data_IF_442630967814
#
_entry.id   IF_442630967814
#
_cell.length_a   1.000
_cell.length_b   1.000
_cell.length_c   1.000
_cell.angle_alpha   90.00
_cell.angle_beta   90.00
_cell.angle_gamma   90.00
#
_symmetry.space_group_name_H-M   'P 1'
#
loop_
_entity.id
_entity.type
_entity.pdbx_description
1 polymer ?
#
# COMPACT_ATOMS: atom_id res chain seq x y z
N UNK A 1 34.04 -75.18 21.75
CA UNK A 1 34.22 -73.71 20.35
C UNK A 1 33.22 -73.49 20.96
N UNK A 2 33.07 -72.11 20.89
CA UNK A 2 32.09 -71.11 20.94
C UNK A 2 32.25 -69.96 20.22
N UNK A 3 31.47 -69.45 18.75
CA UNK A 3 32.05 -69.10 17.73
C UNK A 3 31.29 -67.94 18.08
N UNK A 4 31.38 -66.54 18.39
CA UNK A 4 31.05 -65.01 18.87
C UNK A 4 30.62 -64.87 17.43
N UNK A 5 29.68 -64.46 17.20
CA UNK A 5 29.15 -63.31 16.25
C UNK A 5 29.18 -61.61 16.62
N UNK A 6 30.16 -61.38 16.38
CA UNK A 6 30.01 -59.58 16.01
C UNK A 6 29.20 -59.38 15.06
N UNK A 7 27.71 -58.50 16.05
CA UNK A 7 26.97 -57.30 14.89
C UNK A 7 27.66 -56.32 15.16
N UNK A 8 28.11 -56.32 13.89
CA UNK A 8 28.45 -54.34 13.23
C UNK A 8 27.08 -53.22 13.20
N UNK A 9 26.64 -52.79 14.07
CA UNK A 9 25.17 -52.02 14.14
C UNK A 9 25.91 -50.75 13.00
N UNK A 10 25.69 -50.68 12.07
CA UNK A 10 25.54 -49.15 11.02
C UNK A 10 24.71 -48.39 10.99
N UNK A 11 25.18 -47.39 12.15
CA UNK A 11 24.06 -46.12 12.58
C UNK A 11 24.51 -45.37 11.39
N UNK A 12 23.11 -45.20 10.56
CA UNK A 12 23.18 -44.21 9.57
C UNK A 12 22.73 -42.67 9.63
N UNK A 13 23.91 -41.72 10.02
CA UNK A 13 23.44 -40.47 10.42
C UNK A 13 22.92 -39.87 9.65
N UNK A 14 21.46 -39.69 8.76
CA UNK A 14 20.81 -39.29 8.22
C UNK A 14 20.76 -37.52 8.67
N UNK A 15 22.32 -36.73 8.05
CA UNK A 15 22.42 -35.85 8.15
C UNK A 15 21.11 -34.84 7.00
N UNK A 16 19.66 -34.25 7.73
CA UNK A 16 19.23 -33.62 6.99
C UNK A 16 19.57 -31.91 6.64
N UNK A 17 20.15 -32.11 5.41
CA UNK A 17 20.79 -31.07 4.68
C UNK A 17 19.73 -29.95 4.70
N UNK A 18 19.23 -29.02 5.75
CA UNK A 18 18.48 -27.93 5.50
C UNK A 18 18.99 -27.02 4.31
N UNK A 19 18.79 -27.48 2.81
CA UNK A 19 18.43 -26.69 2.07
C UNK A 19 17.90 -25.45 2.11
N UNK A 20 18.57 -24.52 2.54
CA UNK A 20 17.61 -22.85 2.82
C UNK A 20 17.65 -22.48 0.64
N UNK A 21 16.65 -22.86 0.53
CA UNK A 21 16.38 -22.54 -1.14
C UNK A 21 16.52 -21.17 -0.45
N UNK A 22 17.56 -20.44 -0.86
CA UNK A 22 17.73 -18.71 -1.23
C UNK A 22 16.85 -18.23 -2.61
N UNK A 23 15.65 -17.63 -1.71
CA UNK A 23 14.65 -17.10 -2.91
C UNK A 23 14.98 -16.22 -3.74
N UNK A 24 15.63 -16.68 -5.16
CA UNK A 24 15.94 -15.87 -5.90
C UNK A 24 14.90 -15.11 -6.28
N UNK A 25 15.55 -13.47 -6.46
CA UNK A 25 14.08 -12.46 -6.57
C UNK A 25 15.22 -11.74 -7.57
N UNK A 26 14.47 -11.10 -8.52
CA UNK A 26 14.73 -10.21 -9.87
C UNK A 26 14.79 -8.67 -9.16
N UNK A 27 15.89 -8.05 -9.49
CA UNK A 27 15.61 -6.54 -9.56
C UNK A 27 15.49 -5.57 -10.67
N UNK A 28 15.61 -4.05 -10.07
CA UNK A 28 15.19 -3.23 -11.09
C UNK A 28 15.49 -1.94 -10.16
N UNK A 29 15.82 -1.25 -10.98
CA UNK A 29 16.08 0.34 -10.55
C UNK A 29 15.25 0.78 -10.06
N UNK A 30 14.76 1.53 -9.71
CA UNK A 30 13.86 2.52 -8.63
C UNK A 30 13.41 2.55 -7.71
N UNK A 31 12.35 2.96 -6.57
CA UNK A 31 12.15 3.18 -5.44
C UNK A 31 10.52 2.76 -5.52
N UNK A 32 9.64 2.96 -4.12
CA UNK A 32 8.51 2.53 -3.82
C UNK A 32 7.57 1.89 -4.73
N UNK A 33 7.97 1.00 -4.97
CA UNK A 33 6.84 -0.07 -5.68
C UNK A 33 5.68 0.24 -5.21
N UNK A 34 4.54 0.11 -5.99
CA UNK A 34 2.95 -0.02 -5.97
C UNK A 34 2.24 -0.87 -6.74
N UNK A 35 1.84 -1.78 -6.17
CA UNK A 35 1.27 -2.67 -7.00
C UNK A 35 -0.09 -2.95 -7.63
N UNK A 36 -0.66 -3.36 -8.69
CA UNK A 36 -2.41 -3.13 -8.64
C UNK A 36 -2.64 -4.50 -9.68
N UNK A 37 -3.47 -5.26 -9.49
CA UNK A 37 -3.81 -6.18 -10.19
C UNK A 37 -5.35 -5.86 -10.84
N UNK A 38 -5.88 -5.95 -12.82
CA UNK A 38 -6.62 -5.75 -13.72
C UNK A 38 -7.42 -6.76 -12.86
N UNK A 39 -9.10 -6.72 -13.85
CA UNK A 39 -9.72 -7.54 -14.43
C UNK A 39 -8.94 -9.00 -14.70
N UNK A 40 -8.41 -8.59 -15.82
CA UNK A 40 -8.18 -9.46 -16.74
C UNK A 40 -6.61 -10.16 -16.20
N UNK A 41 -6.02 -9.65 -14.74
CA UNK A 41 -5.08 -10.35 -14.04
C UNK A 41 -4.16 -9.72 -14.59
N UNK A 42 -3.47 -8.79 -15.17
CA UNK A 42 -2.40 -8.48 -15.53
C UNK A 42 -1.93 -7.37 -14.50
N UNK A 43 -0.77 -7.77 -13.75
CA UNK A 43 -0.46 -7.28 -12.07
C UNK A 43 0.58 -6.16 -13.02
N UNK A 44 0.04 -4.77 -12.67
CA UNK A 44 1.24 -3.18 -12.63
C UNK A 44 1.86 -3.45 -11.46
N UNK A 45 3.08 -2.88 -11.46
CA UNK A 45 4.26 -2.12 -10.41
C UNK A 45 4.15 -0.73 -10.85
N UNK A 46 4.11 0.43 -10.40
CA UNK A 46 4.38 1.56 -10.39
C UNK A 46 5.95 1.39 -9.95
N UNK A 47 6.72 2.66 -10.01
CA UNK A 47 7.85 2.97 -9.25
C UNK A 47 8.36 4.50 -9.86
N UNK A 48 8.97 5.10 -9.20
CA UNK A 48 9.68 5.72 -9.22
C UNK A 48 11.07 5.76 -9.21
N UNK A 49 12.14 6.56 -10.29
CA UNK A 49 13.62 6.48 -10.25
C UNK A 49 13.76 7.89 -10.56
N UNK A 50 13.89 8.57 -9.74
CA UNK A 50 14.22 10.19 -9.83
C UNK A 50 12.95 11.05 -10.04
N UNK A 51 13.00 11.38 -11.08
CA UNK A 51 11.72 12.43 -11.81
C UNK A 51 10.83 11.60 -12.52
N UNK A 52 11.40 10.37 -12.79
CA UNK A 52 10.77 9.45 -13.82
C UNK A 52 9.51 8.23 -12.92
N UNK A 53 8.73 8.27 -13.75
CA UNK A 53 7.85 7.09 -13.49
C UNK A 53 7.91 6.04 -14.07
N UNK A 54 8.04 4.91 -13.74
CA UNK A 54 7.75 3.41 -14.66
C UNK A 54 6.74 2.72 -14.13
N UNK A 55 6.42 2.07 -15.27
CA UNK A 55 5.26 0.58 -15.01
C UNK A 55 5.21 0.19 -15.59
N UNK A 56 5.54 -1.29 -15.02
CA UNK A 56 5.88 -2.83 -15.36
C UNK A 56 4.95 -3.53 -15.50
N UNK A 57 4.62 -4.14 -16.68
CA UNK A 57 3.18 -5.22 -16.95
C UNK A 57 4.20 -6.73 -16.95
N UNK A 58 2.90 -7.63 -15.68
CA UNK A 58 2.97 -8.83 -15.92
C UNK A 58 1.77 -9.74 -16.43
N UNK A 59 1.80 -10.46 -17.52
CA UNK A 59 1.17 -11.44 -17.41
C UNK A 59 0.92 -13.24 -17.26
N UNK A 60 1.96 -13.11 -16.92
CA UNK A 60 2.10 -14.42 -16.34
C UNK A 60 2.30 -14.68 -14.25
N UNK A 61 1.27 -13.94 -14.04
CA UNK A 61 0.87 -14.09 -12.43
C UNK A 61 2.22 -13.51 -11.49
N UNK A 62 2.89 -12.44 -12.55
CA UNK A 62 4.21 -11.65 -11.24
C UNK A 62 5.57 -12.68 -11.78
N UNK A 63 5.56 -13.73 -12.77
CA UNK A 63 6.61 -14.80 -12.96
C UNK A 63 8.17 -13.91 -14.29
N UNK A 64 7.29 -12.47 -14.70
CA UNK A 64 7.96 -11.94 -15.37
C UNK A 64 7.75 -10.39 -15.94
N UNK A 65 7.95 -9.50 -16.25
CA UNK A 65 7.57 -8.35 -16.44
C UNK A 65 8.58 -7.71 -17.65
N UNK A 66 8.08 -8.41 -18.90
CA UNK A 66 8.85 -7.82 -19.63
C UNK A 66 8.36 -6.60 -20.35
N UNK A 67 7.31 -6.67 -19.87
CA UNK A 67 6.69 -4.40 -20.43
C UNK A 67 6.75 -3.68 -19.28
N UNK A 68 8.29 -2.83 -19.38
CA UNK A 68 8.43 -1.84 -18.56
C UNK A 68 8.56 -0.38 -19.49
N UNK A 69 7.26 0.26 -19.10
CA UNK A 69 7.28 1.93 -19.56
C UNK A 69 7.40 3.15 -19.00
N UNK A 70 8.24 3.95 -19.79
CA UNK A 70 8.22 4.87 -18.97
C UNK A 70 6.82 5.87 -19.18
N UNK A 71 6.10 6.11 -17.65
CA UNK A 71 4.89 6.77 -18.09
C UNK A 71 5.07 8.24 -18.47
N UNK A 72 5.93 8.69 -17.46
CA UNK A 72 6.06 10.09 -17.22
C UNK A 72 7.29 10.98 -16.69
N UNK A 73 7.83 11.98 -16.98
CA UNK A 73 8.54 12.63 -16.24
C UNK A 73 8.21 13.84 -15.33
N UNK A 74 8.45 13.56 -13.68
CA UNK A 74 7.36 14.92 -13.06
C UNK A 74 8.47 15.54 -12.03
N UNK A 75 8.73 16.38 -13.10
CA UNK A 75 9.79 17.23 -12.10
C UNK A 75 9.86 17.43 -10.77
N UNK A 76 10.99 17.46 -9.75
CA UNK A 76 10.93 17.71 -8.57
C UNK A 76 10.02 16.51 -7.86
N UNK A 77 9.78 15.22 -8.57
CA UNK A 77 8.61 13.95 -7.64
C UNK A 77 9.32 13.85 -6.38
N UNK A 78 8.10 13.86 -5.48
CA UNK A 78 8.51 13.29 -4.25
C UNK A 78 8.55 11.69 -4.08
N UNK A 79 9.57 11.49 -3.28
CA UNK A 79 9.97 9.83 -3.43
C UNK A 79 10.86 9.46 -2.40
N UNK A 80 10.67 8.78 -1.99
CA UNK A 80 11.20 7.98 -0.55
C UNK A 80 10.52 7.82 0.17
N UNK A 81 10.57 7.15 1.41
CA UNK A 81 9.45 6.98 2.93
C UNK A 81 7.92 7.10 2.63
N UNK A 82 7.69 6.16 1.76
CA UNK A 82 6.06 6.19 1.25
C UNK A 82 5.21 7.09 0.71
N UNK A 83 6.44 8.28 -0.15
CA UNK A 83 6.06 8.98 -1.20
C UNK A 83 6.44 8.28 -2.40
N UNK A 84 6.14 8.74 -3.68
CA UNK A 84 5.95 8.20 -4.48
C UNK A 84 4.80 8.02 -5.38
N UNK A 85 4.68 7.16 -6.63
CA UNK A 85 3.53 6.87 -7.78
C UNK A 85 2.74 5.80 -6.48
N UNK A 86 1.58 6.33 -7.26
CA UNK A 86 0.29 5.71 -6.47
C UNK A 86 -0.15 4.80 -7.28
N UNK A 87 -0.87 3.80 -7.22
CA UNK A 87 -1.30 3.29 -8.71
C UNK A 87 -2.87 2.46 -8.03
N UNK A 88 -3.49 2.39 -8.98
CA UNK A 88 -5.35 1.31 -8.77
C UNK A 88 -5.43 1.37 -10.62
N UNK A 89 -5.70 0.23 -10.43
CA UNK A 89 -6.24 -0.22 -11.77
C UNK A 89 -8.07 -0.46 -11.05
N UNK A 90 -8.39 -0.28 -12.62
CA UNK A 90 -10.29 -0.76 -12.76
C UNK A 90 -10.50 -1.26 -13.42
N UNK A 91 -11.70 -1.80 -13.96
CA UNK A 91 -12.29 -2.72 -15.17
C UNK A 91 -11.36 -2.42 -16.90
N UNK A 92 -11.51 -1.27 -16.82
CA UNK A 92 -11.07 -0.86 -18.36
C UNK A 92 -9.64 0.15 -18.51
N UNK A 93 -9.34 0.99 -17.15
CA UNK A 93 -8.16 1.69 -17.29
C UNK A 93 -7.63 1.64 -15.97
N UNK A 94 -6.32 1.84 -15.98
CA UNK A 94 -5.31 2.24 -14.68
C UNK A 94 -4.46 3.68 -14.70
N UNK A 95 -4.64 4.08 -13.28
CA UNK A 95 -4.29 5.15 -13.05
C UNK A 95 -2.98 4.67 -12.31
N UNK A 96 -2.39 6.19 -12.47
CA UNK A 96 -0.82 6.84 -11.52
C UNK A 96 -1.37 8.18 -11.05
N UNK A 97 -1.27 8.26 -9.77
CA UNK A 97 -0.66 9.65 -9.20
C UNK A 97 0.34 9.71 -8.78
N UNK A 98 1.26 11.30 -8.78
CA UNK A 98 2.22 11.35 -8.10
C UNK A 98 1.83 12.73 -7.97
N UNK A 99 2.83 13.36 -6.26
CA UNK A 99 3.39 14.89 -6.32
C UNK A 99 4.41 15.36 -6.39
N UNK A 100 4.43 16.05 -7.16
CA UNK A 100 5.65 17.25 -6.82
C UNK A 100 6.21 17.80 -5.61
N UNK A 101 7.23 18.28 -5.50
CA UNK A 101 7.95 18.63 -4.10
C UNK A 101 6.90 20.40 -4.13
N UNK A 102 6.62 20.99 -5.39
CA UNK A 102 5.68 21.75 -4.24
C UNK A 102 4.28 21.29 -4.08
N UNK A 103 3.48 20.36 -4.35
CA UNK A 103 2.23 19.94 -4.06
C UNK A 103 1.22 19.98 -4.86
N UNK A 104 1.88 19.54 -6.27
CA UNK A 104 0.53 19.44 -7.44
C UNK A 104 0.67 17.87 -7.65
N UNK A 105 -0.54 17.16 -7.70
CA UNK A 105 -1.15 16.31 -7.86
C UNK A 105 -1.56 15.92 -8.94
N UNK A 106 -0.26 15.14 -9.84
CA UNK A 106 -0.28 15.10 -11.34
C UNK A 106 -1.23 13.47 -11.31
N UNK A 107 -1.82 13.45 -12.63
CA UNK A 107 -2.83 12.17 -13.09
C UNK A 107 -2.23 11.98 -14.35
N UNK A 108 -1.95 10.28 -14.55
CA UNK A 108 -1.94 9.84 -15.32
C UNK A 108 -2.68 8.71 -15.45
N UNK A 109 -3.34 8.02 -16.70
CA UNK A 109 -4.15 7.06 -17.15
C UNK A 109 -3.68 5.81 -18.37
N UNK A 110 -3.95 4.95 -18.11
CA UNK A 110 -3.92 3.97 -18.88
C UNK A 110 -5.07 3.11 -19.47
N UNK A 111 -4.74 3.42 -20.83
CA UNK A 111 -6.30 2.60 -21.44
C UNK A 111 -5.76 1.31 -21.75
N UNK A 112 -6.36 0.27 -20.83
CA UNK A 112 -6.37 -1.23 -20.93
C UNK A 112 -6.29 -1.53 -22.55
N UNK A 113 -7.32 -0.68 -23.54
CA UNK A 113 -7.81 -1.27 -24.64
C UNK A 113 -6.02 -1.14 -25.87
N UNK A 114 -5.76 0.17 -25.10
CA UNK A 114 -4.70 0.53 -26.43
C UNK A 114 -3.23 0.22 -25.56
N UNK A 115 -3.24 -0.27 -24.36
CA UNK A 115 -2.15 -0.13 -23.56
C UNK A 115 -1.00 1.32 -23.46
N UNK A 116 -1.56 2.58 -23.87
CA UNK A 116 -1.03 3.49 -23.70
C UNK A 116 -1.37 4.46 -22.77
N UNK A 117 0.27 4.51 -22.15
CA UNK A 117 0.04 6.21 -20.43
C UNK A 117 -0.26 7.52 -21.25
N UNK A 118 -1.04 8.43 -20.45
CA UNK A 118 -1.21 9.45 -20.89
C UNK A 118 -1.67 10.63 -20.05
N UNK A 119 -1.06 11.73 -20.03
CA UNK A 119 -1.34 12.81 -18.64
C UNK A 119 -3.01 13.15 -18.51
N UNK A 120 -3.48 13.25 -18.35
CA UNK A 120 -5.14 13.74 -18.02
C UNK A 120 -5.52 15.31 -17.09
N UNK A 121 -3.91 15.70 -16.48
CA UNK A 121 -3.83 16.93 -15.61
C UNK A 121 -3.87 16.67 -14.18
N UNK A 122 -4.20 17.20 -13.37
CA UNK A 122 -4.45 17.65 -11.44
C UNK A 122 -5.34 16.96 -10.72
N UNK A 123 -5.42 16.56 -9.98
CA UNK A 123 -6.56 15.70 -9.04
C UNK A 123 -6.52 17.25 -7.96
N UNK A 124 -5.69 18.29 -7.70
CA UNK A 124 -6.01 18.85 -6.40
C UNK A 124 -6.43 20.50 -7.67
N UNK A 125 -7.77 20.87 -6.71
CA UNK A 125 -8.03 22.55 -7.65
C UNK A 125 -6.99 23.47 -7.01
N UNK A 126 -6.57 23.39 -6.22
CA UNK A 126 -5.77 24.31 -5.93
C UNK A 126 -4.41 24.08 -5.85
N UNK A 127 -3.20 24.23 -6.80
CA UNK A 127 -1.93 23.53 -7.28
C UNK A 127 -1.10 23.91 -5.34
N UNK A 128 -0.27 23.25 -5.44
CA UNK A 128 0.60 23.45 -4.82
C UNK A 128 0.20 22.88 -3.39
N UNK A 129 -1.11 22.25 -2.98
CA UNK A 129 -1.61 22.40 -1.79
C UNK A 129 -1.41 20.83 -1.01
N UNK A 130 -0.69 20.01 -1.94
CA UNK A 130 -0.34 18.96 -0.79
C UNK A 130 1.29 18.61 -0.86
N UNK A 131 1.87 19.64 0.03
CA UNK A 131 3.84 19.83 -0.54
C UNK A 131 4.12 18.51 0.30
N UNK A 132 3.15 17.76 1.51
CA UNK A 132 3.78 16.43 2.20
C UNK A 132 4.18 15.01 1.01
N UNK A 133 3.63 15.31 0.10
CA UNK A 133 3.56 14.15 -0.85
C UNK A 133 3.02 12.80 -0.76
N UNK A 134 2.49 13.07 0.31
CA UNK A 134 2.07 12.05 0.36
C UNK A 134 -0.12 11.77 0.56
N UNK A 135 -0.40 10.49 -0.34
CA UNK A 135 -1.56 10.19 -1.40
C UNK A 135 -1.62 9.10 -1.08
N UNK A 136 -2.76 8.33 -1.63
CA UNK A 136 -2.95 7.11 -2.14
C UNK A 136 -4.56 6.90 -2.93
N UNK A 137 -4.78 6.39 -3.97
CA UNK A 137 -5.34 6.16 -4.68
C UNK A 137 -6.09 4.90 -4.96
N UNK A 138 -7.63 4.79 -5.03
CA UNK A 138 -8.14 3.62 -5.41
C UNK A 138 -9.38 3.62 -6.40
N UNK A 139 -9.71 2.93 -7.20
CA UNK A 139 -10.68 2.42 -8.17
C UNK A 139 -12.09 1.58 -7.71
N UNK A 140 -12.81 1.77 -8.71
CA UNK A 140 -14.18 0.61 -8.40
C UNK A 140 -14.25 0.20 -9.93
N UNK A 141 -14.75 -1.00 -9.83
CA UNK A 141 -15.40 -1.62 -10.99
C UNK A 141 -16.19 -1.09 -12.18
N UNK A 142 -16.56 0.39 -12.07
CA UNK A 142 -16.74 1.05 -13.21
C UNK A 142 -15.97 2.17 -13.37
N UNK A 143 -14.70 2.27 -13.43
CA UNK A 143 -13.53 3.29 -13.84
C UNK A 143 -14.05 4.78 -13.06
N UNK A 144 -14.28 4.28 -12.00
CA UNK A 144 -14.72 5.88 -11.06
C UNK A 144 -13.03 5.57 -10.21
N UNK A 145 -12.68 6.59 -9.72
CA UNK A 145 -11.33 6.57 -9.03
C UNK A 145 -11.23 7.57 -8.18
N UNK A 146 -10.71 7.36 -7.39
CA UNK A 146 -11.03 8.35 -5.80
C UNK A 146 -9.28 8.34 -5.47
N UNK A 147 -8.84 9.74 -4.95
CA UNK A 147 -7.82 9.95 -4.50
C UNK A 147 -8.35 10.54 -2.98
N UNK A 148 -7.06 10.56 -2.13
CA UNK A 148 -6.92 10.77 -0.92
C UNK A 148 -5.27 11.25 -0.43
N UNK A 149 -5.40 12.56 -0.33
CA UNK A 149 -4.34 13.36 -0.12
C UNK A 149 -3.81 14.07 1.62
N UNK A 150 -2.84 14.62 2.08
CA UNK A 150 -2.39 15.27 3.17
C UNK A 150 -3.03 17.17 2.15
N UNK A 151 -3.83 17.57 2.58
CA UNK A 151 -3.79 19.14 1.78
C UNK A 151 -3.83 20.15 3.05
N UNK A 152 -2.54 21.26 2.70
CA UNK A 152 -2.61 22.15 3.34
C UNK A 152 -2.83 23.61 3.04
N UNK A 153 -4.21 23.36 2.23
CA UNK A 153 -4.35 25.25 1.59
C UNK A 153 -5.01 26.11 3.17
N UNK A 154 -5.34 27.00 2.97
CA UNK A 154 -5.73 28.35 3.68
C UNK A 154 -4.70 28.49 5.03
N UNK A 155 -4.09 27.19 5.90
CA UNK A 155 -3.97 27.60 7.29
C UNK A 155 -2.73 27.19 6.84
N UNK A 156 -1.90 26.27 6.27
CA UNK A 156 -0.76 25.54 6.38
C UNK A 156 -0.54 24.43 7.53
N UNK A 157 -2.00 23.38 7.11
CA UNK A 157 -2.24 22.64 8.32
C UNK A 157 -2.59 21.34 7.71
N UNK A 158 -2.28 20.18 7.95
CA UNK A 158 -2.53 18.90 7.25
C UNK A 158 -3.90 19.05 7.78
N UNK A 159 -5.05 18.41 6.86
CA UNK A 159 -6.00 17.99 6.67
C UNK A 159 -6.08 16.63 5.22
N UNK A 160 -7.45 16.40 5.78
CA UNK A 160 -7.66 14.89 4.44
C UNK A 160 -8.49 15.57 3.84
N UNK A 161 -7.77 16.01 2.41
CA UNK A 161 -8.65 16.27 1.52
C UNK A 161 -8.55 14.66 0.40
N UNK A 162 -10.11 15.10 0.10
CA UNK A 162 -10.45 13.72 -0.72
C UNK A 162 -11.01 14.20 -2.55
N UNK A 163 -10.83 13.57 -3.46
CA UNK A 163 -11.68 13.82 -5.11
C UNK A 163 -11.82 12.53 -5.37
N UNK A 164 -12.82 12.99 -6.46
CA UNK A 164 -13.34 11.68 -7.40
C UNK A 164 -13.03 12.05 -8.99
N UNK A 165 -12.89 11.20 -9.95
CA UNK A 165 -13.13 11.40 -11.01
C UNK A 165 -14.04 9.46 -11.65
N UNK A 166 -15.54 10.71 -12.60
CA UNK A 166 -16.00 9.56 -13.20
C UNK A 166 -15.65 9.35 -14.58
N UNK A 167 -15.03 10.55 -15.34
CA UNK A 167 -14.32 10.80 -16.53
C UNK A 167 -12.84 9.89 -16.85
N UNK A 168 -12.19 8.83 -16.11
CA UNK A 168 -10.79 8.13 -16.47
C UNK A 168 -9.94 9.60 -15.76
N UNK A 169 -9.92 10.67 -15.01
CA UNK A 169 -9.31 11.55 -14.66
C UNK A 169 -9.08 13.01 -15.93
N UNK A 170 -9.80 12.84 -16.75
CA UNK A 170 -10.08 14.13 -17.46
C UNK A 170 -10.61 15.37 -16.31
N UNK A 171 -11.68 15.20 -15.53
CA UNK A 171 -12.00 15.94 -14.68
C UNK A 171 -12.16 15.19 -13.31
N UNK A 172 -11.68 16.18 -12.26
CA UNK A 172 -12.68 15.46 -10.60
C UNK A 172 -13.29 16.70 -10.31
N UNK A 173 -13.98 16.21 -9.26
CA UNK A 173 -14.98 16.73 -7.93
C UNK A 173 -14.50 18.12 -7.86
N UNK A 174 -14.95 18.78 -7.26
CA UNK A 174 -13.91 19.89 -6.28
C UNK A 174 -13.81 19.24 -4.98
N UNK A 175 -12.43 19.55 -4.84
CA UNK A 175 -11.53 19.04 -3.54
C UNK A 175 -12.34 19.72 -2.01
N UNK A 176 -12.52 18.01 -1.59
CA UNK A 176 -13.68 18.33 -0.41
C UNK A 176 -12.74 17.56 0.73
N UNK A 177 -12.34 18.60 1.42
CA UNK A 177 -11.69 18.22 3.80
C UNK A 177 -12.66 17.95 3.64
N UNK A 178 -12.57 15.98 3.36
CA UNK A 178 -12.71 14.89 3.98
C UNK A 178 -12.83 14.80 5.88
N UNK A 179 -11.94 15.30 5.89
CA UNK A 179 -11.90 15.29 7.75
C UNK A 179 -10.56 16.69 8.02
N UNK A 180 -11.18 17.51 9.00
CA UNK A 180 -10.45 18.29 9.62
C UNK A 180 -10.15 17.93 11.19
N UNK A 181 -9.09 18.00 11.77
CA UNK A 181 -8.90 17.88 13.65
C UNK A 181 -9.21 18.52 14.28
N UNK A 182 -9.94 18.43 15.18
CA UNK A 182 -9.97 19.68 16.15
C UNK A 182 -8.29 20.19 16.90
N UNK A 183 -7.75 19.79 16.23
CA UNK A 183 -5.87 20.54 16.70
C UNK A 183 -5.89 20.71 15.52
N UNK A 184 -6.58 20.95 14.28
CA UNK A 184 -6.44 22.14 13.01
C UNK A 184 -5.75 21.27 12.19
N UNK A 185 -4.76 20.21 12.61
CA UNK A 185 -3.80 18.96 11.72
C UNK A 185 -4.07 17.89 12.04
N UNK A 186 -3.44 16.97 11.47
CA UNK A 186 -4.04 15.61 11.35
C UNK A 186 -2.07 15.27 11.07
N UNK A 187 -1.50 14.03 11.89
CA UNK A 187 -0.37 13.54 11.44
C UNK A 187 0.35 13.39 9.75
N UNK A 188 1.04 15.03 10.33
CA UNK A 188 1.86 15.32 8.66
C UNK A 188 2.57 14.18 7.78
N UNK A 189 3.25 13.50 8.64
CA UNK A 189 4.46 12.40 7.64
C UNK A 189 3.81 10.92 7.87
N UNK A 190 2.28 10.60 7.67
CA UNK A 190 2.00 9.21 7.70
C UNK A 190 0.82 9.71 6.63
N UNK A 191 1.05 8.83 5.48
CA UNK A 191 0.46 8.13 4.61
C UNK A 191 -1.04 7.90 4.65
N UNK A 192 -2.40 8.48 4.05
CA UNK A 192 -3.89 7.95 4.46
C UNK A 192 -3.63 6.90 3.37
N UNK A 193 -4.61 5.83 3.58
CA UNK A 193 -5.13 4.61 2.70
C UNK A 193 -6.43 4.70 2.23
N UNK A 194 -6.89 4.39 1.11
CA UNK A 194 -8.24 4.50 0.73
C UNK A 194 -8.60 3.07 0.16
N UNK A 195 -9.87 2.74 0.46
CA UNK A 195 -10.77 2.00 -0.43
C UNK A 195 -11.87 2.15 -0.60
N UNK A 196 -12.48 1.45 -1.57
CA UNK A 196 -13.71 1.90 -2.23
C UNK A 196 -14.54 0.30 -2.54
N UNK A 197 -15.86 0.04 -2.59
CA UNK A 197 -16.40 -0.85 -2.55
C UNK A 197 -18.04 -0.13 -3.23
N UNK A 198 -17.89 -0.54 -4.56
CA UNK A 198 -19.32 0.79 -4.90
C UNK A 198 -19.61 2.07 -4.25
N UNK A 199 -20.39 2.21 -4.30
CA UNK A 199 -20.97 3.69 -3.63
C UNK A 199 -20.13 3.79 -1.91
N UNK A 200 -19.15 2.77 -1.35
CA UNK A 200 -19.37 2.67 0.28
C UNK A 200 -17.20 3.47 -0.22
N UNK A 201 -16.67 4.28 0.31
CA UNK A 201 -15.40 4.85 0.65
C UNK A 201 -14.98 4.29 1.46
N UNK A 202 -14.35 4.07 1.84
CA UNK A 202 -13.39 4.16 3.43
C UNK A 202 -11.35 4.84 3.43
N UNK A 203 -11.74 5.39 4.14
CA UNK A 203 -10.08 6.27 4.62
C UNK A 203 -9.46 6.61 5.93
N UNK A 204 -8.43 5.84 5.54
CA UNK A 204 -7.57 5.26 6.82
C UNK A 204 -6.65 6.60 7.32
N UNK A 205 -5.99 7.05 8.17
CA UNK A 205 -5.49 8.04 8.52
C UNK A 205 -5.08 8.25 10.15
N UNK A 206 -3.61 9.02 10.38
CA UNK A 206 -2.98 8.81 11.29
C UNK A 206 -3.55 10.52 11.68
N UNK A 207 -4.40 10.61 12.91
CA UNK A 207 -4.49 11.81 13.17
C UNK A 207 -3.76 12.41 14.36
N UNK A 208 -3.48 13.61 14.53
CA UNK A 208 -2.81 14.59 15.36
C UNK A 208 -4.10 15.08 16.51
N UNK A 209 -4.43 14.47 17.60
CA UNK A 209 -5.63 14.76 18.35
C UNK A 209 -4.99 15.10 20.11
N UNK A 210 -4.97 16.04 20.98
CA UNK A 210 -4.84 15.88 22.11
C UNK A 210 -3.08 15.41 22.63
N UNK A 211 -2.18 15.44 21.63
CA UNK A 211 -1.20 15.09 21.61
C UNK A 211 -0.66 13.68 21.30
N UNK A 212 -1.72 12.81 20.89
CA UNK A 212 -1.65 11.41 20.68
C UNK A 212 -2.00 11.31 19.14
N UNK A 213 -1.19 10.30 18.45
CA UNK A 213 -0.69 10.01 17.06
C UNK A 213 -1.55 8.85 16.45
N UNK A 214 -3.00 8.41 16.66
CA UNK A 214 -3.86 7.41 16.78
C UNK A 214 -4.27 6.97 15.19
N UNK A 215 -4.65 6.24 14.68
CA UNK A 215 -5.13 5.70 13.92
C UNK A 215 -6.88 5.86 13.34
N UNK A 216 -7.70 6.41 12.55
CA UNK A 216 -8.82 6.54 12.87
C UNK A 216 -9.47 6.13 10.92
N UNK A 217 -11.03 5.70 11.34
CA UNK A 217 -11.11 5.28 9.80
C UNK A 217 -12.62 6.31 9.44
N UNK A 218 -12.04 6.89 8.62
CA UNK A 218 -13.44 7.68 7.93
C UNK A 218 -13.98 7.03 7.12
N UNK A 219 -15.32 7.11 6.91
CA UNK A 219 -16.25 6.64 5.93
C UNK A 219 -17.15 7.14 5.34
N UNK A 220 -17.61 6.85 3.83
CA UNK A 220 -18.71 7.80 2.95
C UNK A 220 -19.95 6.66 2.64
N UNK A 221 -21.02 6.51 2.53
CA UNK A 221 -22.19 5.20 2.36
C UNK A 221 -22.31 6.38 0.44
N UNK A 222 -22.32 7.52 0.16
CA UNK A 222 -22.51 7.87 -1.41
C UNK A 222 -21.40 8.25 -2.13
N UNK A 223 -20.44 7.81 -1.68
CA UNK A 223 -18.82 7.44 -3.33
C UNK A 223 -18.22 9.00 -2.59
N UNK A 224 -18.62 9.61 -1.30
CA UNK A 224 -17.59 10.67 -0.68
C UNK A 224 -18.23 11.64 -0.67
N UNK A 225 -19.64 11.58 -1.42
CA UNK A 225 -20.11 13.08 -0.98
C UNK A 225 -20.58 13.84 0.01
N UNK A 226 -20.61 12.73 1.01
CA UNK A 226 -20.41 13.45 2.24
C UNK A 226 -19.53 12.34 3.29
N UNK A 227 -18.98 12.57 4.45
CA UNK A 227 -18.50 11.35 5.58
C UNK A 227 -18.84 11.50 6.37
N UNK A 228 -18.90 10.09 7.61
CA UNK A 228 -19.35 10.57 8.67
C UNK A 228 -18.56 10.52 9.64
N UNK A 229 -18.27 10.90 10.88
CA UNK A 229 -17.92 10.96 11.92
C UNK A 229 -16.87 10.09 11.61
N UNK A 230 -15.21 10.28 12.35
CA UNK A 230 -14.67 9.53 12.25
C UNK A 230 -14.10 8.13 13.32
N UNK A 231 -13.96 6.74 13.13
CA UNK A 231 -13.87 6.42 14.52
C UNK A 231 -12.57 5.82 14.41
N UNK A 232 -12.03 6.15 15.66
CA UNK A 232 -10.65 5.70 16.06
C UNK A 232 -10.68 3.97 16.11
N UNK A 233 -9.56 3.67 15.38
CA UNK A 233 -8.95 2.20 15.22
C UNK A 233 -8.20 1.84 16.90
N UNK A 234 -8.80 0.56 17.31
CA UNK A 234 -8.09 0.05 18.37
C UNK A 234 -8.46 1.06 19.38
N UNK A 235 -7.80 0.13 21.11
CA UNK A 235 -8.34 0.86 22.08
C UNK A 235 -6.81 1.46 22.80
N UNK A 236 -5.91 1.35 22.12
CA UNK A 236 -4.89 2.16 22.84
C UNK A 236 -4.58 3.48 22.22
N UNK A 237 -3.77 3.99 22.99
CA UNK A 237 -3.20 5.30 22.55
C UNK A 237 -1.46 5.37 22.28
N UNK A 238 -1.19 6.47 21.31
CA UNK A 238 0.28 6.79 21.12
C UNK A 238 0.90 8.25 21.48
N UNK A 239 0.64 8.54 22.47
CA UNK A 239 1.39 9.95 22.62
C UNK A 239 2.74 9.70 22.21
N UNK A 240 3.23 10.70 20.91
CA UNK A 240 4.37 10.21 20.10
C UNK A 240 4.96 12.13 19.96
N UNK A 241 5.88 12.69 20.92
CA UNK A 241 6.16 13.84 20.10
C UNK A 241 7.40 13.23 19.28
N UNK A 242 6.84 13.18 17.78
CA UNK A 242 7.45 12.52 16.54
C UNK A 242 6.87 12.16 15.31
N UNK A 243 7.33 11.79 14.62
CA UNK A 243 7.34 11.53 13.28
C UNK A 243 6.73 9.84 13.27
N UNK A 244 5.81 9.11 13.04
CA UNK A 244 5.74 7.70 13.01
C UNK A 244 6.25 6.92 11.84
N UNK A 245 5.87 7.89 10.37
CA UNK A 245 6.04 7.99 9.21
C UNK A 245 5.90 6.60 8.77
N UNK A 246 4.59 6.50 9.08
CA UNK A 246 3.88 4.55 9.26
C UNK A 246 2.47 4.93 9.12
N UNK A 247 1.77 5.02 8.18
CA UNK A 247 -0.14 5.21 8.11
C UNK A 247 -0.91 4.20 8.36
N UNK A 248 -0.50 2.95 7.87
CA UNK A 248 -0.86 1.62 7.93
C UNK A 248 -1.50 1.66 6.53
N UNK A 249 -2.49 0.47 6.60
CA UNK A 249 -3.29 0.50 5.49
C UNK A 249 -5.08 -0.37 5.77
N UNK A 250 -5.68 -0.35 4.63
CA UNK A 250 -6.76 -1.00 4.78
C UNK A 250 -7.42 -1.73 3.32
N UNK A 251 -7.95 -2.79 3.80
CA UNK A 251 -8.63 -3.66 2.54
C UNK A 251 -9.97 -3.49 3.00
N UNK A 252 -11.12 -3.73 2.28
CA UNK A 252 -12.78 -3.82 1.94
C UNK A 252 -12.99 -4.61 0.92
N UNK A 253 -14.01 -5.87 1.56
CA UNK A 253 -14.29 -7.36 1.14
C UNK A 253 -15.46 -7.09 -0.03
N UNK A 254 -16.01 -7.45 -0.41
CA UNK A 254 -17.07 -7.24 -1.36
C UNK A 254 -18.37 -7.24 -0.67
N UNK A 255 -18.27 -7.96 0.88
CA UNK A 255 -19.52 -7.75 1.94
C UNK A 255 -19.13 -6.42 2.50
N UNK A 256 -18.61 -5.52 2.26
CA UNK A 256 -18.17 -3.99 3.14
C UNK A 256 -17.53 -3.75 3.96
N UNK A 257 -16.84 -5.16 4.52
CA UNK A 257 -15.91 -5.76 6.01
C UNK A 257 -14.50 -4.91 5.56
N UNK A 258 -14.43 -4.16 6.32
CA UNK A 258 -13.33 -3.46 6.62
C UNK A 258 -12.14 -4.34 7.44
N UNK A 259 -10.91 -4.38 6.83
CA UNK A 259 -9.54 -4.99 7.41
C UNK A 259 -8.72 -3.96 7.60
N UNK A 260 -8.22 -3.20 8.33
CA UNK A 260 -7.32 -2.07 9.03
C UNK A 260 -6.12 -2.66 9.67
N UNK A 261 -4.73 -2.62 9.10
CA UNK A 261 -4.03 -2.34 10.24
C UNK A 261 -2.85 -1.43 10.00
N UNK A 262 -2.16 -0.93 11.36
CA UNK A 262 -1.36 0.00 11.68
C UNK A 262 -0.15 -0.55 12.80
N UNK A 263 0.92 0.29 13.22
CA UNK A 263 1.73 0.99 14.05
C UNK A 263 1.28 1.16 14.88
N UNK A 264 1.72 0.93 16.05
CA UNK A 264 1.54 1.49 17.22
C UNK A 264 2.99 1.92 18.41
N UNK A 265 3.95 2.68 18.53
CA UNK A 265 5.07 2.34 19.02
C UNK A 265 5.83 1.37 18.28
N UNK A 266 6.58 0.31 18.58
CA UNK A 266 7.21 -0.42 17.72
C UNK A 266 6.11 -2.23 17.59
N UNK A 267 5.12 -1.80 17.94
CA UNK A 267 3.93 -2.90 17.73
C UNK A 267 3.24 -2.94 15.93
N UNK A 268 2.73 -4.52 15.40
CA UNK A 268 1.93 -4.03 14.17
C UNK A 268 0.75 -4.51 15.00
N UNK A 269 -0.45 -4.22 14.74
CA UNK A 269 -1.89 -4.42 15.18
C UNK A 269 -2.68 -4.61 13.75
N UNK A 270 -3.48 -4.84 14.12
CA UNK A 270 -5.18 -5.30 12.94
C UNK A 270 -6.44 -5.16 13.74
N UNK A 271 -7.55 -4.66 12.93
CA UNK A 271 -8.37 -5.10 13.81
C UNK A 271 -9.96 -4.40 12.36
N UNK A 272 -10.59 -5.49 12.69
CA UNK A 272 -12.28 -4.51 12.14
C UNK A 272 -12.67 -3.36 12.76
N UNK A 273 -13.36 -2.38 12.06
CA UNK A 273 -13.60 -1.50 13.00
C UNK A 273 -15.17 -1.81 13.43
N UNK A 274 -14.55 -1.45 15.23
CA UNK A 274 -15.32 -1.41 16.16
C UNK A 274 -15.19 -3.06 16.99
N UNK A 275 -14.14 -3.62 16.52
CA UNK A 275 -13.25 -5.09 17.23
C UNK A 275 -12.31 -4.52 17.86
N UNK A 276 -11.96 -5.25 19.18
CA UNK A 276 -10.19 -4.93 19.67
C UNK A 276 -9.81 -5.61 18.73
N UNK A 277 -8.54 -4.24 19.03
CA UNK A 277 -7.04 -4.61 18.16
C UNK A 277 -6.25 -5.97 18.52
N UNK A 278 -5.95 -6.86 17.07
CA UNK A 278 -5.10 -8.02 17.83
C UNK A 278 -3.24 -7.51 17.77
N UNK A 279 -2.70 -8.07 18.29
CA UNK A 279 -1.20 -7.35 17.75
C UNK A 279 -0.67 -8.88 17.46
N UNK A 280 0.28 -8.75 15.97
CA UNK A 280 0.36 -9.41 15.30
C UNK A 280 1.96 -9.72 15.42
N UNK A 281 3.09 -8.31 16.11
CA UNK A 281 4.22 -8.65 15.99
C UNK A 281 5.22 -7.37 16.26
N UNK A 282 6.48 -7.43 16.07
CA UNK A 282 6.67 -6.06 16.38
C UNK A 282 7.40 -5.62 14.97
N UNK A 283 7.15 -4.08 14.93
CA UNK A 283 8.09 -3.57 13.49
C UNK A 283 7.73 -2.37 13.04
N UNK A 284 7.53 -2.22 11.62
CA UNK A 284 7.10 -0.89 10.69
C UNK A 284 7.03 -1.07 9.02
N UNK A 285 6.60 0.26 8.46
CA UNK A 285 5.98 0.12 7.33
C UNK A 285 4.84 -1.09 7.02
N UNK A 286 4.01 -0.98 7.84
CA UNK A 286 2.76 -2.33 7.80
C UNK A 286 2.10 -1.65 6.72
N UNK A 287 1.48 -3.15 5.89
CA UNK A 287 0.53 -2.88 4.46
C UNK A 287 -0.11 -3.89 4.67
N UNK A 288 -1.16 -3.76 3.72
CA UNK A 288 -2.77 -5.13 3.86
C UNK A 288 -2.75 -5.20 2.51
N UNK A 289 -3.16 -6.22 1.95
CA UNK A 289 -3.53 -6.64 0.73
C UNK A 289 -5.01 -7.62 0.53
N UNK A 290 -5.35 -7.85 -0.20
CA UNK A 290 -6.63 -8.97 -0.53
C UNK A 290 -7.70 -9.14 0.16
N UNK A 291 -8.64 -8.21 0.13
CA UNK A 291 -9.38 -8.42 0.98
C UNK A 291 -10.51 -9.50 1.02
N UNK A 292 -10.47 -10.78 0.14
CA UNK A 292 -11.23 -11.70 0.49
C UNK A 292 -10.42 -12.89 1.68
N UNK A 293 -9.05 -12.40 1.65
CA UNK A 293 -8.47 -13.11 2.36
C UNK A 293 -7.31 -12.11 3.02
N UNK A 294 -7.13 -11.33 3.79
CA UNK A 294 -6.25 -10.16 4.46
C UNK A 294 -4.94 -10.72 4.55
N UNK A 295 -3.45 -10.27 3.63
CA UNK A 295 -2.60 -10.78 3.69
C UNK A 295 -1.59 -9.11 4.48
N UNK A 296 -1.16 -9.14 5.51
CA UNK A 296 -0.40 -8.02 6.20
C UNK A 296 1.09 -8.44 6.39
N UNK A 297 1.56 -7.61 5.60
CA UNK A 297 3.35 -7.28 5.30
C UNK A 297 3.55 -5.97 6.74
N UNK A 298 4.96 -6.51 6.71
CA UNK A 298 5.83 -5.70 7.40
C UNK A 298 6.95 -6.13 7.54
N UNK A 299 7.71 -4.49 8.15
CA UNK A 299 9.42 -4.78 8.27
C UNK A 299 9.66 -5.01 9.76
N UNK A 300 10.40 -5.77 10.05
CA UNK A 300 11.03 -6.55 11.56
C UNK A 300 13.05 -6.47 10.96
N UNK A 301 13.47 -5.40 11.41
CA UNK A 301 14.47 -4.64 11.13
C UNK A 301 14.99 -4.54 10.40
N UNK A 302 15.97 -5.39 9.11
CA UNK A 302 16.33 -5.67 7.92
C UNK A 302 15.42 -6.81 7.35
N UNK A 303 14.41 -7.70 8.09
CA UNK A 303 13.61 -8.54 7.20
C UNK A 303 12.19 -8.15 6.97
N UNK A 304 11.62 -8.26 5.66
CA UNK A 304 10.98 -8.42 5.49
C UNK A 304 9.69 -9.70 5.64
N UNK A 305 8.47 -9.31 6.35
CA UNK A 305 7.33 -10.29 6.75
C UNK A 305 6.12 -10.15 6.49
N UNK A 306 5.45 -11.31 5.87
CA UNK A 306 4.35 -11.74 5.56
C UNK A 306 3.42 -12.61 6.30
N UNK A 307 1.73 -12.25 6.70
CA UNK A 307 1.70 -13.21 7.53
C UNK A 307 -0.10 -13.27 6.46
N UNK A 308 -0.84 -14.10 6.03
CA UNK A 308 -2.12 -14.43 5.85
C UNK A 308 -3.01 -13.92 7.03
N UNK A 309 -3.57 -13.66 7.12
CA UNK A 309 -4.60 -13.46 8.44
C UNK A 309 -5.32 -14.48 9.05
N UNK A 310 -5.80 -15.67 8.13
CA UNK A 310 -6.48 -16.74 8.49
C UNK A 310 -5.55 -17.73 8.79
N UNK A 311 -4.54 -17.95 8.61
CA UNK A 311 -3.22 -18.80 8.25
C UNK A 311 -2.20 -18.44 9.75
N UNK A 312 -2.10 -19.44 10.45
CA UNK A 312 -1.17 -18.82 11.09
C UNK A 312 0.87 -18.97 11.39
N UNK A 313 1.19 -18.98 9.91
CA UNK A 313 2.25 -18.73 9.44
C UNK A 313 3.20 -17.21 9.47
N UNK A 314 4.26 -16.85 9.44
CA UNK A 314 5.05 -16.16 9.08
C UNK A 314 5.46 -16.29 8.00
N UNK A 315 5.70 -16.02 6.73
CA UNK A 315 6.87 -15.94 5.68
C UNK A 315 7.89 -14.70 5.85
N UNK A 316 8.85 -15.19 5.21
CA UNK A 316 10.13 -14.06 5.10
C UNK A 316 10.00 -14.01 3.35
N UNK A 317 9.88 -12.56 3.23
CA UNK A 317 9.89 -12.18 1.77
C UNK A 317 11.52 -12.11 1.39
N UNK A 318 12.13 -11.38 2.43
CA UNK A 318 13.71 -11.22 1.76
C UNK A 318 14.15 -9.90 2.55
N UNK A 319 15.05 -9.12 2.52
CA UNK A 319 15.72 -8.59 3.58
C UNK A 319 15.29 -6.98 2.49
N UNK A 320 15.21 -5.65 3.08
CA UNK A 320 14.84 -4.43 2.89
C UNK A 320 13.61 -3.64 3.44
N UNK A 321 12.94 -2.67 2.56
CA UNK A 321 12.00 -1.66 3.10
C UNK A 321 10.71 -2.03 2.40
N UNK A 322 9.65 -0.97 2.37
CA UNK A 322 8.31 -0.86 2.10
C UNK A 322 7.71 -1.85 1.20
N UNK A 323 7.51 -3.16 1.78
CA UNK A 323 6.77 -4.05 1.23
C UNK A 323 5.56 -4.00 0.81
N UNK A 324 5.15 -4.86 -0.35
CA UNK A 324 4.11 -4.58 -1.21
C UNK A 324 3.17 -5.94 -1.44
N UNK A 325 1.94 -6.34 -1.48
CA UNK A 325 1.91 -7.96 -1.76
C UNK A 325 0.48 -7.87 -2.23
N UNK A 326 0.26 -8.39 -2.83
CA UNK A 326 -1.00 -8.75 -4.10
C UNK A 326 -1.79 -10.17 -4.08
N UNK A 327 -2.83 -10.48 -4.23
CA UNK A 327 -2.79 -12.17 -4.65
C UNK A 327 -3.29 -12.10 -5.83
N UNK A 328 -2.35 -12.99 -6.72
CA UNK A 328 -2.42 -13.10 -8.08
C UNK A 328 -3.75 -14.17 -8.26
N UNK A 329 -3.85 -14.69 -9.58
CA UNK A 329 -5.25 -15.51 -9.95
C UNK A 329 -5.49 -16.95 -9.82
N UNK A 330 -3.81 -17.29 -9.65
CA UNK A 330 -3.55 -19.03 -9.25
C UNK A 330 -3.35 -18.86 -7.39
N UNK A 331 -3.83 -17.81 -6.86
CA UNK A 331 -3.93 -17.63 -5.33
C UNK A 331 -2.85 -18.11 -5.12
N UNK A 332 -1.86 -17.14 -5.57
CA UNK A 332 0.13 -17.05 -4.47
C UNK A 332 0.11 -15.56 -4.66
N UNK A 333 0.77 -14.97 -4.05
CA UNK A 333 1.12 -14.19 -3.27
C UNK A 333 2.43 -13.43 -4.23
N UNK A 334 2.10 -12.31 -5.04
CA UNK A 334 3.57 -11.67 -5.35
C UNK A 334 3.62 -10.40 -4.35
N UNK A 335 5.15 -10.05 -4.57
CA UNK A 335 6.09 -9.30 -3.49
C UNK A 335 6.58 -8.08 -4.29
N UNK A 336 6.77 -6.92 -4.25
CA UNK A 336 7.43 -6.06 -3.79
C UNK A 336 8.46 -5.40 -3.36
N UNK A 337 9.45 -5.19 -2.85
CA UNK A 337 9.64 -4.14 -1.79
C UNK A 337 11.67 -3.57 -2.36
N UNK A 338 11.68 -2.56 -1.66
CA UNK A 338 13.15 -1.89 -2.10
C UNK A 338 13.89 -2.57 -1.04
N UNK A 339 14.91 -2.62 -1.80
CA UNK A 339 16.88 -3.37 -1.40
C UNK A 339 17.53 -2.41 -2.22
N UNK A 340 18.63 -1.92 -1.58
CA UNK A 340 20.04 -1.41 -1.76
C UNK A 340 19.64 -0.75 -3.28
N UNK A 341 18.93 0.27 -3.01
CA UNK A 341 18.60 1.34 -4.31
C UNK A 341 17.39 0.58 -5.54
N UNK A 342 17.42 -0.59 -5.50
CA UNK A 342 16.45 -1.07 -6.45
C UNK A 342 15.22 -1.79 -5.65
N UNK A 343 14.39 -2.36 -6.99
CA UNK A 343 13.20 -2.55 -6.17
C UNK A 343 13.33 -4.48 -6.59
N UNK A 344 13.43 -4.70 -5.70
CA UNK A 344 12.99 -6.53 -5.10
C UNK A 344 11.44 -6.96 -5.39
N UNK A 345 11.55 -8.30 -7.08
CA UNK A 345 10.60 -8.81 -6.33
C UNK A 345 10.35 -10.23 -6.64
N UNK A 346 9.41 -11.21 -6.14
CA UNK A 346 8.63 -12.60 -5.80
C UNK A 346 7.51 -12.74 -5.78
N UNK A 347 7.50 -13.70 -6.16
CA UNK A 347 6.36 -14.83 -6.06
C UNK A 347 6.50 -16.05 -4.98
N UNK A 348 5.21 -16.18 -4.03
CA UNK A 348 5.29 -17.16 -2.86
C UNK A 348 4.04 -18.46 -2.92
#
# INVERSE_FOLDING_TARGET
MKTFYKIILLTFLISCINTTFAQQYKLLSGQQPQLSIDNSGIIRMVYGEDDKIYCASSKDNGQSFPDIQLVATVKDMHLGMSRGPQLASSKNYSMIAAIDKKGSVHIFKLSHATGKWMQTGLANDITNSAPEGLMNIAADNNDNFFAVWLDTRADKKNKICFAKTTSQGHTWTANKMAYISPDKTVCECCKPSIAVNGSKVFIQFRNWLNGSRDLYLLSSDNGGNTFNQPVKLGNGTWKLKGCPMDGGGLVVSEKNEVTTVWRREDKIYYSKPGEPEIEIATGRNCSISNPRQPVITWQQGDKLKIKDVNKGDILEAGKGAFLKSISTKDNKIFCAWETDGHIAFARM
#
